data_IF_953631173481
#
_entry.id   IF_953631173481
#
_cell.length_a   1.000
_cell.length_b   1.000
_cell.length_c   1.000
_cell.angle_alpha   90.00
_cell.angle_beta   90.00
_cell.angle_gamma   90.00
#
_symmetry.space_group_name_H-M   'P 1'
#
loop_
_entity.id
_entity.type
_entity.pdbx_description
1 polymer ?
#
# COMPACT_ATOMS: atom_id res chain seq x y z
N UNK A 1 9.65 -20.80 -15.45
CA UNK A 1 8.77 -19.26 -15.47
C UNK A 1 7.43 -19.24 -16.07
N UNK A 2 6.68 -18.87 -15.22
CA UNK A 2 5.19 -19.24 -15.33
C UNK A 2 4.87 -18.32 -16.43
N UNK A 3 3.83 -18.57 -17.56
CA UNK A 3 3.53 -17.43 -18.59
C UNK A 3 2.30 -16.60 -17.69
N UNK A 4 2.66 -15.53 -18.04
CA UNK A 4 1.30 -14.82 -17.41
C UNK A 4 0.39 -15.16 -18.24
N UNK A 5 -0.96 -15.53 -17.82
CA UNK A 5 -2.32 -15.78 -18.16
C UNK A 5 -3.13 -14.61 -19.17
N UNK A 6 -3.55 -15.01 -20.91
CA UNK A 6 -3.79 -14.39 -21.67
C UNK A 6 -5.01 -13.25 -20.92
N UNK A 7 -4.68 -12.21 -21.06
CA UNK A 7 -5.95 -11.24 -20.06
C UNK A 7 -5.94 -10.97 -18.60
N UNK A 8 -4.96 -11.52 -17.81
CA UNK A 8 -5.06 -11.03 -16.45
C UNK A 8 -4.73 -9.73 -16.37
N UNK A 9 -3.37 -9.13 -16.85
CA UNK A 9 -3.08 -7.73 -16.95
C UNK A 9 -4.21 -7.11 -17.37
N UNK A 10 -5.24 -6.86 -18.38
CA UNK A 10 -6.39 -5.98 -18.59
C UNK A 10 -6.89 -6.25 -17.65
N UNK A 11 -7.31 -7.69 -17.13
CA UNK A 11 -8.33 -7.61 -15.83
C UNK A 11 -7.91 -6.69 -14.70
N UNK A 12 -7.07 -7.12 -13.95
CA UNK A 12 -6.21 -6.19 -13.13
C UNK A 12 -6.30 -4.68 -13.18
N UNK A 13 -6.22 -4.45 -14.91
CA UNK A 13 -6.16 -3.18 -14.89
C UNK A 13 -7.69 -2.56 -14.72
N UNK A 14 -8.94 -2.92 -15.52
CA UNK A 14 -10.06 -2.71 -15.17
C UNK A 14 -10.55 -2.79 -13.45
N UNK A 15 -10.13 -3.37 -12.54
CA UNK A 15 -10.42 -3.68 -11.09
C UNK A 15 -9.55 -2.27 -10.49
N UNK A 16 -8.25 -2.17 -11.14
CA UNK A 16 -7.56 -0.69 -10.68
C UNK A 16 -8.46 0.40 -11.07
N UNK A 17 -8.83 1.00 -11.96
CA UNK A 17 -9.20 1.74 -12.98
C UNK A 17 -10.79 2.51 -12.23
N UNK A 18 -11.27 1.17 -12.13
CA UNK A 18 -12.70 1.35 -10.99
C UNK A 18 -12.85 1.72 -9.61
N UNK A 19 -11.75 1.26 -9.04
CA UNK A 19 -11.26 1.61 -7.57
C UNK A 19 -10.71 3.23 -7.48
N UNK A 20 -10.20 3.28 -8.25
CA UNK A 20 -9.66 4.89 -8.72
C UNK A 20 -10.94 6.15 -8.89
N UNK A 21 -11.58 5.65 -9.85
CA UNK A 21 -12.93 6.13 -10.10
C UNK A 21 -13.88 6.27 -9.34
N UNK A 22 -13.86 4.96 -8.46
CA UNK A 22 -14.67 5.05 -6.84
C UNK A 22 -14.31 5.91 -6.18
N UNK A 23 -12.89 6.23 -5.81
CA UNK A 23 -11.99 7.37 -5.01
C UNK A 23 -12.42 8.31 -5.17
N UNK A 24 -12.45 8.99 -6.59
CA UNK A 24 -12.45 10.09 -7.68
C UNK A 24 -14.05 10.81 -6.96
N UNK A 25 -15.05 9.50 -6.93
CA UNK A 25 -16.13 9.96 -6.92
C UNK A 25 -16.66 9.76 -5.71
N UNK A 26 -16.03 9.72 -5.02
CA UNK A 26 -16.16 10.22 -3.32
C UNK A 26 -15.16 10.78 -2.82
N UNK A 27 -14.50 11.79 -2.89
CA UNK A 27 -14.20 12.78 -2.14
C UNK A 27 -14.56 13.29 -1.49
N UNK A 28 -15.81 13.24 -1.11
CA UNK A 28 -16.67 13.93 -0.04
C UNK A 28 -16.11 13.34 1.41
N UNK A 29 -16.16 11.80 1.25
CA UNK A 29 -15.68 11.00 2.34
C UNK A 29 -14.38 11.03 3.03
N UNK A 30 -14.06 11.88 2.29
CA UNK A 30 -12.17 12.28 2.73
C UNK A 30 -12.05 13.40 3.39
N UNK A 31 -13.40 14.55 3.01
CA UNK A 31 -13.41 16.07 3.12
C UNK A 31 -12.65 15.95 4.91
N UNK A 32 -11.83 16.77 5.45
CA UNK A 32 -11.68 16.74 6.75
C UNK A 32 -13.37 17.93 7.33
N UNK A 33 -13.46 17.47 8.79
CA UNK A 33 -14.48 18.66 9.34
C UNK A 33 -14.09 19.87 9.20
N UNK A 34 -14.51 20.85 10.02
CA UNK A 34 -13.77 22.19 10.36
C UNK A 34 -13.24 22.25 11.55
N UNK A 35 -13.59 21.57 12.67
CA UNK A 35 -13.27 20.96 13.82
C UNK A 35 -11.95 19.95 13.94
N UNK A 36 -11.40 19.50 13.03
CA UNK A 36 -10.84 18.19 12.83
C UNK A 36 -9.39 18.41 13.57
N UNK A 37 -9.26 19.54 14.38
CA UNK A 37 -8.20 19.88 15.41
C UNK A 37 -8.53 19.85 17.08
N UNK A 38 -10.15 19.97 16.79
CA UNK A 38 -10.89 19.42 18.12
C UNK A 38 -10.36 18.26 18.95
N UNK A 39 -10.17 18.27 20.50
CA UNK A 39 -10.00 16.92 20.91
C UNK A 39 -11.26 15.65 20.74
N UNK A 40 -12.46 15.90 20.25
CA UNK A 40 -13.36 15.39 20.47
C UNK A 40 -13.30 14.42 19.04
N UNK A 41 -12.49 14.79 17.90
CA UNK A 41 -12.13 14.29 16.22
C UNK A 41 -11.84 13.22 16.16
N UNK A 42 -12.35 12.24 15.83
CA UNK A 42 -12.12 10.75 15.94
C UNK A 42 -10.82 11.07 14.95
N UNK A 43 -9.41 10.56 14.56
CA UNK A 43 -8.59 10.29 14.07
C UNK A 43 -8.57 9.02 13.33
N UNK A 44 -9.17 7.95 13.24
CA UNK A 44 -9.52 7.19 12.98
C UNK A 44 -10.47 7.04 11.62
N UNK A 45 -11.64 7.95 11.78
CA UNK A 45 -12.90 8.13 10.75
C UNK A 45 -12.35 9.44 10.02
N UNK A 46 -11.31 10.13 10.37
CA UNK A 46 -11.01 11.69 9.84
C UNK A 46 -9.70 11.52 9.22
N UNK A 47 -8.53 12.22 9.73
CA UNK A 47 -6.84 12.03 8.95
C UNK A 47 -6.94 10.76 8.61
N UNK A 48 -6.88 9.58 9.36
CA UNK A 48 -6.47 8.56 8.77
C UNK A 48 -6.66 7.84 7.51
N UNK A 49 -7.89 8.21 7.10
CA UNK A 49 -8.47 7.56 5.76
C UNK A 49 -7.69 8.51 4.96
N UNK A 50 -7.58 9.80 5.12
CA UNK A 50 -6.93 11.11 4.11
C UNK A 50 -5.33 10.53 4.35
N UNK A 51 -4.85 9.96 4.88
CA UNK A 51 -3.44 9.71 5.11
C UNK A 51 -2.96 8.04 4.32
N UNK A 52 -4.10 7.57 4.21
CA UNK A 52 -4.34 6.08 3.28
C UNK A 52 -4.14 6.80 1.56
N UNK A 53 -5.54 7.74 1.69
CA UNK A 53 -5.51 7.91 0.17
C UNK A 53 -4.38 8.42 -0.16
N UNK A 54 -3.27 8.94 0.79
CA UNK A 54 -2.02 9.90 0.12
C UNK A 54 -1.38 8.89 0.03
N UNK A 55 -1.43 7.71 0.86
CA UNK A 55 -0.21 6.90 0.65
C UNK A 55 -0.27 5.95 -0.46
N UNK A 56 -1.56 5.43 -0.60
CA UNK A 56 -1.80 4.34 -1.43
C UNK A 56 -1.78 4.82 -2.93
N UNK A 57 -2.58 5.85 -2.91
CA UNK A 57 -2.56 6.47 -4.21
C UNK A 57 -1.18 6.91 -4.88
N UNK A 58 -0.40 7.50 -3.82
CA UNK A 58 0.77 8.01 -4.14
C UNK A 58 1.47 6.94 -4.45
N UNK A 59 1.46 5.73 -3.93
CA UNK A 59 2.34 4.57 -4.04
C UNK A 59 1.76 3.67 -5.52
N UNK A 60 0.82 3.80 -6.14
CA UNK A 60 0.36 3.56 -7.12
C UNK A 60 0.78 4.28 -8.46
N UNK A 61 0.56 5.69 -8.14
CA UNK A 61 0.71 7.01 -9.09
C UNK A 61 2.20 6.51 -9.59
N UNK A 62 3.21 6.49 -8.78
CA UNK A 62 4.38 6.24 -9.38
C UNK A 62 4.79 4.95 -9.85
N UNK A 63 4.02 4.01 -9.78
CA UNK A 63 4.42 2.62 -10.47
C UNK A 63 3.46 2.55 -11.91
N UNK A 64 2.32 3.73 -11.78
CA UNK A 64 1.54 3.41 -12.70
C UNK A 64 2.51 4.99 -14.59
N UNK A 65 2.52 3.74 -15.33
CA UNK A 65 3.47 5.08 -16.55
C UNK A 65 2.30 6.46 -16.89
N UNK A 66 2.87 7.46 -16.88
CA UNK A 66 2.67 8.73 -17.12
C UNK A 66 1.62 8.93 -18.05
N UNK A 67 1.52 7.99 -19.30
CA UNK A 67 0.68 8.28 -20.12
C UNK A 67 -0.39 7.31 -19.83
N UNK A 68 -0.66 6.38 -18.85
CA UNK A 68 -1.92 5.67 -18.66
C UNK A 68 -2.78 6.88 -17.41
N UNK A 69 -4.05 7.14 -17.90
CA UNK A 69 -5.08 8.15 -17.25
C UNK A 69 -5.11 7.66 -16.02
N UNK A 70 -4.78 6.15 -15.39
CA UNK A 70 -5.09 6.28 -13.69
C UNK A 70 -3.70 6.61 -12.97
N UNK A 71 -2.65 7.14 -13.73
CA UNK A 71 -1.69 8.08 -13.48
C UNK A 71 -1.71 9.16 -13.04
N UNK A 72 -3.20 10.19 -13.57
CA UNK A 72 -3.30 11.69 -13.54
C UNK A 72 -4.46 11.63 -12.19
N UNK A 73 -5.39 10.33 -12.43
CA UNK A 73 -6.38 9.85 -11.31
C UNK A 73 -5.84 9.95 -9.79
N UNK A 74 -4.59 9.42 -9.95
CA UNK A 74 -4.13 8.88 -8.89
C UNK A 74 -3.22 10.12 -8.32
N UNK A 75 -2.83 11.24 -9.17
CA UNK A 75 -2.25 12.62 -8.62
C UNK A 75 -3.39 13.66 -7.96
N UNK A 76 -4.37 13.06 -8.41
CA UNK A 76 -5.54 14.46 -8.19
C UNK A 76 -5.87 13.90 -6.85
N UNK A 77 -6.18 12.77 -6.81
CA UNK A 77 -6.21 12.07 -5.09
C UNK A 77 -5.43 12.64 -4.32
N UNK A 78 -4.09 11.96 -4.48
CA UNK A 78 -2.84 12.49 -3.36
C UNK A 78 -3.16 14.39 -3.07
N UNK A 79 -3.25 15.11 -4.47
CA UNK A 79 -3.11 16.25 -4.47
C UNK A 79 -4.49 17.04 -3.58
N UNK A 80 -5.68 16.45 -3.77
CA UNK A 80 -7.12 16.67 -2.98
C UNK A 80 -6.39 16.41 -1.59
N UNK A 81 -6.07 15.54 -1.31
CA UNK A 81 -5.88 15.06 -0.04
C UNK A 81 -4.54 15.67 1.07
N UNK A 82 -3.79 16.81 0.30
CA UNK A 82 -2.96 17.30 0.51
C UNK A 82 -3.38 18.87 0.46
N UNK A 83 -4.47 19.12 -0.15
CA UNK A 83 -5.22 20.21 -0.06
C UNK A 83 -5.69 20.43 0.89
N UNK A 84 -6.22 19.08 1.61
CA UNK A 84 -7.64 19.33 2.92
C UNK A 84 -6.10 19.30 4.40
N UNK A 85 -4.99 19.11 3.67
CA UNK A 85 -4.23 19.53 5.44
C UNK A 85 -3.77 20.80 5.22
N UNK A 86 -4.12 21.77 4.28
CA UNK A 86 -3.47 22.81 4.11
C UNK A 86 -2.13 22.79 4.03
N UNK A 87 -1.72 22.07 2.96
CA UNK A 87 -0.27 21.84 2.67
C UNK A 87 0.58 21.75 3.45
N UNK A 88 0.05 21.13 4.51
CA UNK A 88 0.69 20.52 5.49
C UNK A 88 0.47 21.45 6.96
N UNK A 89 0.37 22.22 6.82
CA UNK A 89 0.01 23.57 8.19
C UNK A 89 -0.97 22.74 9.21
N UNK A 90 -1.73 22.04 8.56
CA UNK A 90 -3.28 21.47 9.44
C UNK A 90 -1.74 20.28 10.05
N UNK A 91 -1.08 19.53 9.37
CA UNK A 91 -0.33 18.61 10.50
C UNK A 91 0.57 18.96 11.26
N UNK A 92 1.77 20.15 10.97
CA UNK A 92 2.10 21.17 11.79
C UNK A 92 1.31 21.55 12.86
N UNK A 93 0.06 22.01 12.80
CA UNK A 93 -0.29 22.36 14.21
C UNK A 93 -0.67 21.11 14.83
N UNK A 94 -1.32 19.76 14.64
CA UNK A 94 -1.07 18.66 15.14
C UNK A 94 -0.08 18.38 15.77
N UNK A 95 1.05 18.52 15.48
CA UNK A 95 2.52 17.76 15.68
C UNK A 95 2.96 18.58 16.91
N UNK A 96 2.45 20.30 16.81
CA UNK A 96 2.54 21.01 18.23
C UNK A 96 1.69 20.53 19.39
N UNK A 97 0.33 20.72 19.42
CA UNK A 97 -0.66 20.23 20.07
C UNK A 97 -0.16 18.77 20.67
N UNK A 98 0.04 17.77 20.16
CA UNK A 98 0.36 16.79 20.35
C UNK A 98 1.57 16.04 19.74
N UNK A 99 2.64 16.39 20.40
CA UNK A 99 4.17 15.99 20.54
C UNK A 99 5.14 14.55 20.44
N UNK A 100 3.78 13.86 21.07
CA UNK A 100 4.23 12.56 21.29
C UNK A 100 3.32 11.44 20.52
N UNK A 101 2.29 12.03 19.94
CA UNK A 101 1.53 11.09 18.75
C UNK A 101 2.40 10.94 17.60
N UNK A 102 2.19 9.87 17.29
CA UNK A 102 3.04 9.19 15.72
C UNK A 102 2.05 9.73 14.81
N UNK A 103 0.82 9.51 14.49
CA UNK A 103 -0.15 9.68 13.57
C UNK A 103 0.25 10.86 12.91
N UNK A 104 0.46 12.45 12.89
CA UNK A 104 0.74 13.67 12.08
C UNK A 104 2.07 13.23 11.58
N UNK A 105 2.74 12.46 12.30
CA UNK A 105 4.32 12.16 11.56
C UNK A 105 4.11 11.26 10.62
N UNK A 106 3.57 9.83 11.19
CA UNK A 106 3.13 9.02 9.61
C UNK A 106 1.99 9.58 8.60
N UNK A 107 1.28 10.53 8.61
CA UNK A 107 0.39 10.96 7.32
C UNK A 107 1.22 12.03 6.97
N UNK A 108 2.28 12.82 7.60
CA UNK A 108 3.20 13.66 7.10
C UNK A 108 3.94 12.85 5.99
N UNK A 109 4.38 11.49 6.55
CA UNK A 109 5.51 10.87 5.68
C UNK A 109 4.55 10.66 4.26
N UNK A 110 3.87 10.14 4.48
CA UNK A 110 2.76 9.73 3.03
C UNK A 110 2.77 10.64 1.92
N UNK A 111 2.64 12.06 2.47
CA UNK A 111 3.31 13.27 1.44
C UNK A 111 4.56 13.64 1.15
N UNK A 112 5.06 13.28 2.29
CA UNK A 112 7.00 13.51 2.20
C UNK A 112 7.78 12.55 1.39
N UNK A 113 6.90 11.71 1.05
CA UNK A 113 7.54 10.59 0.41
C UNK A 113 7.06 10.12 -1.21
N UNK A 114 6.26 11.51 -1.53
CA UNK A 114 5.78 12.02 -2.80
C UNK A 114 6.70 13.62 -3.10
N UNK A 115 7.17 13.68 -2.31
CA UNK A 115 7.78 15.39 -2.61
C UNK A 115 7.05 16.71 -2.51
N UNK A 116 5.77 16.21 -1.68
CA UNK A 116 4.76 17.38 -1.22
C UNK A 116 5.39 17.74 0.39
N UNK A 117 5.88 18.59 0.61
CA UNK A 117 6.55 18.90 1.67
C UNK A 117 6.40 20.48 2.23
N UNK A 118 6.58 20.64 3.85
CA UNK A 118 6.50 21.52 4.45
C UNK A 118 7.16 21.60 5.90
N UNK A 119 8.19 23.00 5.21
CA UNK A 119 9.33 22.77 6.19
C UNK A 119 8.97 23.57 7.54
N UNK A 120 7.76 23.74 7.97
CA UNK A 120 7.85 23.75 9.13
C UNK A 120 7.71 23.27 9.91
N UNK A 121 6.82 21.87 9.23
CA UNK A 121 6.51 20.31 9.68
C UNK A 121 7.72 20.15 9.83
N UNK A 122 8.59 19.72 9.03
CA UNK A 122 10.16 19.45 8.88
C UNK A 122 11.01 20.04 9.93
N UNK A 123 10.98 20.97 10.20
CA UNK A 123 11.71 22.01 11.51
C UNK A 123 11.29 21.52 12.63
N UNK A 124 10.00 20.98 13.32
CA UNK A 124 9.53 20.53 14.12
C UNK A 124 9.65 19.15 14.56
N UNK A 125 9.52 18.14 13.51
CA UNK A 125 9.74 17.05 13.34
C UNK A 125 11.26 16.74 13.90
N UNK A 126 12.28 17.34 13.03
CA UNK A 126 13.28 17.09 13.36
C UNK A 126 14.11 17.72 14.89
N UNK A 127 13.43 18.28 15.52
CA UNK A 127 13.43 18.80 17.19
C UNK A 127 13.07 17.89 18.24
N UNK A 128 11.52 17.01 17.56
CA UNK A 128 10.98 16.25 17.94
C UNK A 128 11.83 14.81 18.24
N UNK A 129 12.00 14.24 16.97
CA UNK A 129 12.89 12.66 16.50
C UNK A 129 14.43 12.79 17.93
N UNK A 130 14.88 14.27 18.07
CA UNK A 130 15.62 14.40 19.09
C UNK A 130 15.27 14.30 20.35
N UNK A 131 14.24 13.72 20.82
CA UNK A 131 13.86 14.17 22.01
C UNK A 131 14.02 12.49 22.52
N UNK A 132 13.92 11.88 23.98
CA UNK A 132 14.26 10.70 24.08
C UNK A 132 12.85 10.05 24.27
N UNK A 133 11.68 11.22 24.76
CA UNK A 133 10.14 10.79 24.43
C UNK A 133 9.70 10.19 23.37
N UNK A 134 10.61 10.71 22.50
CA UNK A 134 10.26 9.64 20.59
C UNK A 134 11.19 8.47 20.81
N UNK A 135 12.13 8.52 21.23
CA UNK A 135 13.44 7.42 21.21
C UNK A 135 12.76 6.21 22.14
N UNK A 136 11.78 6.51 22.54
CA UNK A 136 11.34 5.51 24.07
C UNK A 136 9.49 5.21 23.87
N UNK A 137 9.27 6.20 22.40
CA UNK A 137 7.64 5.63 22.57
C UNK A 137 7.18 4.57 22.37
N UNK A 138 6.60 4.01 23.75
CA UNK A 138 6.48 2.71 23.98
C UNK A 138 5.48 1.42 22.35
N UNK A 139 5.51 1.09 21.64
CA UNK A 139 4.94 0.69 20.69
C UNK A 139 5.26 -0.86 20.23
N UNK A 140 4.12 -1.57 19.41
CA UNK A 140 4.04 -3.12 19.11
C UNK A 140 5.23 -2.44 17.86
N UNK A 141 5.93 -3.95 17.42
CA UNK A 141 7.15 -4.02 16.85
C UNK A 141 7.18 -3.54 15.48
N UNK A 142 5.72 -3.58 14.78
CA UNK A 142 4.96 -3.17 13.57
C UNK A 142 4.73 -2.01 13.23
N UNK A 143 4.37 -1.88 14.29
CA UNK A 143 4.35 0.40 14.40
C UNK A 143 5.27 1.14 14.59
N UNK A 144 6.16 0.43 15.35
CA UNK A 144 7.49 1.11 15.76
C UNK A 144 8.55 0.92 14.05
N UNK A 145 8.76 -0.08 13.11
CA UNK A 145 8.83 0.09 12.04
C UNK A 145 8.07 1.15 11.16
N UNK A 146 6.82 1.05 10.84
CA UNK A 146 6.13 2.44 10.71
C UNK A 146 6.65 3.54 10.34
N UNK A 147 7.30 3.59 12.24
CA UNK A 147 7.79 4.67 12.31
C UNK A 147 9.24 5.09 11.86
N UNK A 148 9.68 4.28 12.00
CA UNK A 148 11.08 3.95 11.23
C UNK A 148 11.34 4.16 9.78
N UNK A 149 10.29 3.87 9.24
CA UNK A 149 9.89 4.45 7.88
C UNK A 149 9.15 5.33 7.88
N UNK A 150 8.63 6.38 8.10
CA UNK A 150 8.00 8.01 8.52
C UNK A 150 9.23 9.21 8.71
N UNK A 151 10.49 8.07 9.24
CA UNK A 151 11.25 9.22 9.32
C UNK A 151 12.04 9.51 8.27
N UNK A 152 12.09 8.16 7.93
CA UNK A 152 13.28 8.36 6.75
C UNK A 152 12.51 8.80 5.30
N UNK A 153 11.29 9.02 5.52
CA UNK A 153 10.67 9.93 4.38
C UNK A 153 10.58 11.14 5.03
N UNK A 154 10.64 11.56 5.66
CA UNK A 154 10.59 12.74 6.13
C UNK A 154 11.73 14.05 6.59
N UNK A 155 12.43 12.93 6.42
CA UNK A 155 14.32 13.00 6.33
C UNK A 155 14.64 13.18 7.49
N UNK A 156 14.55 12.46 8.73
CA UNK A 156 15.02 12.66 9.86
C UNK A 156 15.75 11.36 10.08
N UNK A 157 16.85 11.31 11.14
CA UNK A 157 17.49 10.22 10.99
C UNK A 157 16.41 9.14 11.89
N UNK A 158 16.43 7.83 11.76
CA UNK A 158 16.04 7.09 12.58
C UNK A 158 16.05 6.78 13.97
N UNK A 159 15.18 6.53 14.66
CA UNK A 159 15.07 6.83 16.22
C UNK A 159 15.80 5.06 16.67
N UNK A 160 15.64 3.71 16.08
CA UNK A 160 16.24 2.93 15.86
C UNK A 160 16.44 1.88 14.90
N UNK A 161 17.08 0.70 14.63
CA UNK A 161 17.80 -0.26 13.72
C UNK A 161 16.83 -0.41 13.19
N UNK A 162 15.92 -0.77 11.84
CA UNK A 162 14.72 -1.26 11.31
C UNK A 162 15.16 -3.13 11.36
N UNK A 163 15.95 -3.69 10.91
CA UNK A 163 16.36 -4.84 11.22
C UNK A 163 16.04 -5.21 12.91
N UNK A 164 16.82 -4.95 13.92
CA UNK A 164 16.33 -5.50 15.09
C UNK A 164 15.01 -5.08 15.44
N UNK A 165 14.24 -4.29 15.04
CA UNK A 165 12.82 -4.08 15.29
C UNK A 165 11.72 -5.19 14.08
N UNK A 166 12.11 -5.31 12.97
CA UNK A 166 11.88 -6.25 12.03
C UNK A 166 11.78 -7.89 12.91
N UNK A 167 13.25 -7.37 13.54
CA UNK A 167 13.17 -8.99 13.74
C UNK A 167 12.47 -9.49 15.14
N UNK A 168 11.52 -8.47 15.81
CA UNK A 168 10.64 -8.64 16.69
C UNK A 168 9.26 -8.69 16.43
N UNK A 169 8.94 -8.72 15.41
CA UNK A 169 7.35 -8.38 14.91
C UNK A 169 7.31 -9.97 14.23
N UNK A 170 5.96 -10.54 14.03
CA UNK A 170 5.36 -11.42 13.85
C UNK A 170 5.90 -12.48 12.36
N UNK A 171 6.07 -11.31 11.44
CA UNK A 171 6.58 -11.47 10.27
C UNK A 171 8.46 -11.90 10.41
N UNK A 172 8.93 -11.12 10.92
CA UNK A 172 10.26 -11.50 11.58
C UNK A 172 10.72 -12.28 12.12
N UNK A 173 9.75 -13.05 13.00
CA UNK A 173 10.20 -14.09 13.88
C UNK A 173 9.55 -15.23 13.22
N UNK A 174 9.32 -15.37 11.96
CA UNK A 174 8.86 -16.92 11.10
C UNK A 174 7.80 -17.25 11.74
N UNK A 175 7.00 -16.55 12.58
CA UNK A 175 6.15 -17.27 13.23
C UNK A 175 5.39 -18.56 12.28
N UNK A 176 4.73 -19.48 13.10
CA UNK A 176 4.07 -20.59 12.35
C UNK A 176 2.81 -20.26 11.18
N UNK A 177 2.84 -20.38 10.21
CA UNK A 177 1.96 -19.91 9.49
C UNK A 177 0.40 -19.93 9.47
N UNK A 178 -0.03 -21.03 10.11
CA UNK A 178 -1.17 -21.38 10.71
C UNK A 178 -1.65 -20.85 11.22
N UNK A 179 -1.04 -20.20 12.33
CA UNK A 179 -1.45 -19.09 13.34
C UNK A 179 -1.62 -17.63 13.10
N UNK A 180 -1.96 -17.86 11.69
CA UNK A 180 -2.30 -16.39 10.76
C UNK A 180 -3.98 -16.30 11.50
N UNK A 181 -3.83 -15.10 11.80
CA UNK A 181 -5.38 -14.53 12.09
C UNK A 181 -5.47 -12.99 11.87
N UNK A 182 -6.58 -12.84 11.58
CA UNK A 182 -6.44 -11.28 10.90
C UNK A 182 -5.52 -10.36 11.33
N UNK A 183 -5.40 -9.93 13.09
CA UNK A 183 -4.90 -8.52 13.12
C UNK A 183 -3.07 -8.75 13.31
N UNK A 184 -2.78 -10.65 12.98
CA UNK A 184 -1.28 -10.65 12.90
C UNK A 184 -1.38 -10.58 11.26
N UNK A 185 -2.23 -10.84 10.45
CA UNK A 185 -2.49 -10.26 9.10
C UNK A 185 -1.56 -8.89 8.80
N UNK A 186 -2.62 -8.05 9.14
CA UNK A 186 -2.38 -6.62 8.94
C UNK A 186 -0.92 -6.42 9.78
N UNK A 187 -0.59 -6.94 10.53
CA UNK A 187 0.49 -6.56 11.12
C UNK A 187 1.95 -6.92 10.14
N UNK A 188 1.57 -8.36 9.74
CA UNK A 188 2.65 -8.84 8.51
C UNK A 188 2.42 -8.02 7.36
N UNK A 189 1.06 -7.64 6.95
CA UNK A 189 1.43 -6.62 5.55
C UNK A 189 2.18 -4.99 5.79
N UNK A 190 1.40 -4.65 6.90
CA UNK A 190 2.72 -3.81 7.36
C UNK A 190 3.64 -3.66 7.51
N UNK A 191 4.27 -4.60 8.11
CA UNK A 191 6.04 -4.90 8.05
C UNK A 191 6.32 -4.92 7.00
N UNK A 192 5.56 -5.81 6.36
CA UNK A 192 6.41 -5.81 4.87
C UNK A 192 6.79 -4.70 3.88
N UNK A 193 5.23 -3.54 3.64
CA UNK A 193 5.38 -2.38 3.20
C UNK A 193 6.44 -1.30 3.92
N UNK A 194 6.56 -1.76 5.38
CA UNK A 194 7.68 -0.43 5.87
C UNK A 194 9.34 -1.05 5.27
N UNK A 195 9.68 -2.14 5.20
CA UNK A 195 10.92 -2.82 4.95
C UNK A 195 10.99 -2.24 3.15
N UNK A 196 10.21 -2.69 2.75
CA UNK A 196 9.94 -2.18 1.15
C UNK A 196 10.11 -0.96 0.78
N UNK A 197 9.56 0.13 1.87
CA UNK A 197 9.61 1.31 1.36
C UNK A 197 7.85 1.55 0.65
N UNK A 198 6.96 0.79 0.64
CA UNK A 198 5.75 0.52 -0.06
C UNK A 198 6.25 0.09 -1.27
N UNK A 199 7.36 -1.09 -1.29
CA UNK A 199 7.12 -1.65 -2.80
C UNK A 199 8.32 -0.62 -3.55
N UNK A 200 9.02 0.55 -2.89
CA UNK A 200 9.77 1.38 -3.31
C UNK A 200 11.57 0.96 -3.32
N UNK A 201 11.76 0.11 -2.53
CA UNK A 201 12.80 -0.77 -2.21
C UNK A 201 12.42 -2.36 -1.84
N UNK A 202 12.22 -3.07 -2.79
CA UNK A 202 12.25 -4.54 -2.57
C UNK A 202 13.39 -5.57 -2.08
N UNK A 203 14.39 -4.64 -2.30
CA UNK A 203 15.24 -5.42 -2.34
C UNK A 203 16.06 -5.49 -0.86
N UNK A 204 15.06 -4.52 0.11
CA UNK A 204 15.51 -4.34 1.51
C UNK A 204 14.84 -5.41 1.85
N UNK A 205 14.06 -6.38 1.66
CA UNK A 205 13.13 -7.30 2.34
C UNK A 205 14.08 -8.56 2.43
N UNK A 206 14.33 -8.96 3.78
CA UNK A 206 15.12 -9.75 3.86
C UNK A 206 15.20 -11.78 3.23
N UNK A 207 16.31 -12.34 2.67
CA UNK A 207 15.99 -13.67 1.81
C UNK A 207 15.09 -14.69 2.43
N UNK A 208 15.26 -14.75 4.03
CA UNK A 208 15.01 -15.59 4.72
C UNK A 208 13.02 -15.16 4.75
N UNK A 209 12.81 -13.97 5.18
CA UNK A 209 11.36 -13.17 5.02
C UNK A 209 10.52 -13.49 3.58
N UNK A 210 11.38 -13.09 2.63
CA UNK A 210 11.11 -13.77 1.32
C UNK A 210 10.64 -14.80 0.84
N UNK A 211 11.54 -15.80 1.39
CA UNK A 211 11.08 -17.21 1.06
C UNK A 211 9.75 -17.44 2.26
N UNK A 212 9.85 -17.00 2.95
CA UNK A 212 8.65 -17.31 3.93
C UNK A 212 7.63 -16.64 3.29
N UNK A 213 7.04 -15.68 3.40
CA UNK A 213 6.23 -15.36 2.39
C UNK A 213 6.15 -15.62 0.56
N UNK A 214 6.62 -16.20 0.12
CA UNK A 214 6.34 -16.93 -1.15
C UNK A 214 6.05 -18.51 -0.89
N UNK A 215 6.65 -18.72 0.21
CA UNK A 215 6.16 -20.04 0.46
C UNK A 215 4.48 -20.05 0.92
N UNK A 216 4.06 -18.95 1.58
CA UNK A 216 2.84 -18.92 2.18
C UNK A 216 1.81 -17.86 1.97
N UNK A 217 1.67 -16.96 1.34
CA UNK A 217 1.13 -16.21 0.67
C UNK A 217 0.03 -16.97 -0.31
N UNK A 218 0.20 -17.96 -0.74
CA UNK A 218 -1.04 -18.80 -1.29
C UNK A 218 -2.01 -19.13 -0.70
N UNK A 219 -1.50 -20.14 0.67
CA UNK A 219 -2.62 -20.53 1.38
C UNK A 219 -3.45 -19.52 1.83
N UNK A 220 -3.08 -18.20 2.48
CA UNK A 220 -3.68 -17.48 3.15
C UNK A 220 -4.58 -16.31 1.95
N UNK A 221 -3.87 -16.27 0.95
CA UNK A 221 -4.83 -15.52 -0.16
C UNK A 221 -6.03 -16.67 -0.02
N UNK A 222 -5.93 -17.51 -0.19
CA UNK A 222 -7.03 -18.69 -0.53
C UNK A 222 -7.98 -18.77 0.72
N UNK A 223 -6.84 -18.75 1.95
CA UNK A 223 -8.28 -18.71 3.51
C UNK A 223 -8.42 -16.94 3.65
N UNK A 224 -8.47 -16.42 3.00
CA UNK A 224 -8.83 -15.11 3.25
C UNK A 224 -9.90 -14.44 2.21
N UNK A 225 -9.50 -15.21 0.68
CA UNK A 225 -10.76 -15.11 -0.19
C UNK A 225 -11.95 -16.26 0.37
N UNK A 226 -11.57 -17.55 0.86
CA UNK A 226 -12.71 -18.27 1.52
C UNK A 226 -13.53 -17.66 2.10
N UNK A 227 -13.06 -17.03 3.45
CA UNK A 227 -13.50 -16.36 4.48
C UNK A 227 -13.90 -14.72 4.33
N UNK A 228 -13.85 -14.55 2.92
CA UNK A 228 -14.74 -12.85 2.23
C UNK A 228 -13.49 -11.88 3.02
N UNK A 229 -12.21 -12.11 3.12
CA UNK A 229 -11.39 -10.89 3.73
C UNK A 229 -10.86 -10.61 2.70
N UNK A 230 -11.56 -9.25 2.02
CA UNK A 230 -11.17 -8.61 1.06
C UNK A 230 -10.38 -7.78 0.87
N UNK A 231 -10.30 -7.26 2.03
CA UNK A 231 -9.50 -5.99 2.46
C UNK A 231 -8.47 -6.45 2.69
N UNK A 232 -7.83 -7.91 3.53
CA UNK A 232 -6.58 -8.51 3.98
C UNK A 232 -6.04 -9.31 2.32
N UNK A 233 -7.51 -10.03 1.78
CA UNK A 233 -6.57 -10.24 0.37
C UNK A 233 -6.05 -8.88 -0.09
N UNK A 234 -6.67 -7.79 -0.97
CA UNK A 234 -5.55 -6.75 -1.15
C UNK A 234 -4.74 -6.58 -0.45
N UNK A 235 -4.17 -6.93 0.51
CA UNK A 235 -2.85 -6.78 1.20
C UNK A 235 -2.15 -7.53 1.30
N UNK A 236 -2.58 -8.84 1.07
CA UNK A 236 -1.57 -9.85 0.61
C UNK A 236 -0.98 -9.92 -0.56
N UNK A 237 -1.62 -9.40 -1.94
CA UNK A 237 -1.32 -9.16 -2.88
C UNK A 237 -0.73 -8.45 -3.42
N UNK A 238 -1.16 -6.87 -2.27
CA UNK A 238 0.33 -6.05 -2.65
C UNK A 238 1.57 -6.79 -1.99
N UNK A 239 1.57 -7.22 -1.14
CA UNK A 239 2.48 -7.57 -0.30
C UNK A 239 3.54 -8.48 -0.96
N UNK A 240 2.63 -9.46 -2.35
CA UNK A 240 3.19 -9.75 -3.25
C UNK A 240 3.60 -9.90 -4.59
N UNK A 241 2.81 -8.72 -4.84
CA UNK A 241 4.00 -7.61 -5.86
C UNK A 241 4.80 -6.98 -5.39
N UNK A 242 4.88 -6.45 -4.13
CA UNK A 242 5.76 -5.56 -3.34
C UNK A 242 7.48 -6.87 -3.18
N UNK A 243 7.45 -7.64 -3.53
CA UNK A 243 8.84 -8.72 -2.61
C UNK A 243 9.76 -8.41 -4.16
N UNK A 244 11.09 -8.86 -3.73
CA UNK A 244 11.91 -8.70 -5.11
C UNK A 244 11.96 -9.90 -5.71
N UNK A 245 12.33 -9.89 -6.83
CA UNK A 245 11.99 -10.92 -7.98
C UNK A 245 10.91 -11.32 -8.75
N UNK A 246 10.66 -12.33 -8.89
CA UNK A 246 9.66 -12.52 -10.42
C UNK A 246 8.27 -12.45 -9.49
N UNK A 247 7.54 -12.04 -10.09
CA UNK A 247 5.93 -11.48 -9.61
C UNK A 247 5.07 -13.18 -9.29
N UNK A 248 4.69 -12.89 -8.16
CA UNK A 248 3.98 -14.71 -8.31
C UNK A 248 2.85 -14.75 -8.72
N UNK A 249 2.69 -15.05 -10.46
CA UNK A 249 2.01 -15.20 -11.50
C UNK A 249 0.80 -15.75 -11.25
N UNK A 250 0.76 -17.39 -10.67
CA UNK A 250 -0.13 -18.13 -10.44
C UNK A 250 -0.84 -17.69 -8.94
N UNK A 251 -0.61 -16.63 -8.09
CA UNK A 251 -0.94 -16.38 -7.20
C UNK A 251 -2.11 -15.46 -7.66
N UNK A 252 -1.87 -14.35 -8.80
CA UNK A 252 -2.53 -13.33 -9.18
C UNK A 252 -3.39 -14.04 -9.80
N UNK A 253 -3.10 -14.75 -10.75
CA UNK A 253 -4.31 -15.72 -11.43
C UNK A 253 -4.76 -16.24 -10.84
N UNK A 254 -4.94 -16.46 -9.82
CA UNK A 254 -6.00 -17.15 -8.68
C UNK A 254 -6.61 -16.09 -8.48
N UNK A 255 -6.60 -15.30 -7.94
CA UNK A 255 -6.96 -14.05 -6.74
C UNK A 255 -8.01 -13.11 -7.66
N UNK A 256 -7.09 -12.38 -8.29
CA UNK A 256 -7.71 -11.10 -9.20
C UNK A 256 -8.82 -11.45 -10.08
N UNK A 257 -9.64 -12.68 -10.82
CA UNK A 257 -10.86 -12.96 -11.20
C UNK A 257 -11.63 -13.00 -10.21
N UNK A 258 -11.37 -13.20 -9.00
CA UNK A 258 -12.41 -13.56 -8.22
C UNK A 258 -12.77 -11.83 -7.13
N UNK A 259 -11.64 -11.19 -7.36
CA UNK A 259 -11.65 -9.76 -6.79
C UNK A 259 -12.33 -9.04 -7.74
N UNK A 260 -12.36 -9.26 -9.40
CA UNK A 260 -13.11 -8.40 -10.18
C UNK A 260 -14.62 -8.93 -10.19
N UNK A 261 -14.71 -10.21 -9.64
CA UNK A 261 -16.19 -10.79 -9.82
C UNK A 261 -16.88 -9.51 -8.40
N UNK A 262 -16.22 -9.94 -7.05
CA UNK A 262 -16.58 -8.73 -5.81
C UNK A 262 -16.94 -7.58 -5.89
N UNK A 263 -15.93 -6.95 -6.88
CA UNK A 263 -16.04 -5.21 -6.88
C UNK A 263 -17.77 -5.23 -7.63
N UNK A 264 -18.05 -4.00 -6.90
CA UNK A 264 -19.24 -3.72 -7.14
C UNK A 264 -19.06 -2.54 -8.85
N UNK A 265 -20.75 -2.85 -9.46
CA UNK A 265 -20.20 -2.02 -10.97
C UNK A 265 -19.28 -0.42 -10.57
N UNK A 266 -20.04 0.46 -9.62
CA UNK A 266 -19.53 1.49 -9.07
C UNK A 266 -18.34 1.46 -8.44
N UNK A 267 -17.19 0.41 -8.69
CA UNK A 267 -15.80 0.29 -8.15
C UNK A 267 -15.67 0.06 -6.69
N UNK A 268 -16.44 -0.15 -5.60
CA UNK A 268 -16.34 -0.23 -4.09
C UNK A 268 -16.04 -1.60 -3.96
N UNK A 269 -15.24 -1.85 -3.31
CA UNK A 269 -15.22 -3.38 -2.44
C UNK A 269 -15.28 -3.34 -1.14
N UNK A 270 -16.59 -4.26 -0.18
CA UNK A 270 -16.31 -4.03 1.02
C UNK A 270 -15.11 -4.84 1.64
N UNK A 271 -14.95 -4.51 2.86
CA UNK A 271 -13.87 -4.83 3.68
C UNK A 271 -13.89 -6.33 3.77
N UNK A 272 -14.98 -6.81 4.32
CA UNK A 272 -15.63 -8.06 4.93
C UNK A 272 -17.06 -8.62 4.65
N UNK A 273 -17.17 -10.01 4.62
CA UNK A 273 -18.22 -10.65 4.40
C UNK A 273 -18.98 -10.93 2.71
N UNK A 274 -20.00 -11.66 2.42
CA UNK A 274 -20.60 -11.82 1.25
C UNK A 274 -20.86 -10.18 0.49
N UNK A 275 -20.15 -10.31 -0.44
CA UNK A 275 -21.01 -8.97 -1.83
C UNK A 275 -22.30 -8.88 -1.85
N UNK A 276 -22.57 -7.57 -1.19
CA UNK A 276 -23.86 -7.22 -1.74
C UNK A 276 -24.79 -7.21 -3.10
N UNK A 277 -25.76 -8.17 -3.29
CA UNK A 277 -25.96 -8.51 -4.92
C UNK A 277 -26.73 -7.20 -5.35
N UNK A 278 -26.93 -6.34 -6.26
CA UNK A 278 -27.75 -5.52 -6.83
C UNK A 278 -28.95 -6.55 -7.10
N UNK A 279 -30.17 -5.68 -6.46
CA UNK A 279 -31.58 -5.91 -7.31
C UNK A 279 -31.54 -6.05 -8.75
N UNK A 280 -32.06 -6.65 -9.15
CA UNK A 280 -32.38 -6.90 -11.30
C UNK A 280 -33.12 -5.65 -11.44
N UNK A 281 -33.48 -4.87 -10.77
CA UNK A 281 -33.88 -3.24 -11.38
C UNK A 281 -32.95 -2.12 -11.05
N UNK A 282 -32.04 -2.59 -10.31
CA UNK A 282 -31.13 -1.34 -9.55
C UNK A 282 -30.02 -0.59 -10.94
N UNK A 283 -30.70 0.63 -11.22
CA UNK A 283 -29.88 1.48 -12.39
C UNK A 283 -28.69 1.66 -11.82
N UNK A 284 -27.95 1.42 -13.24
CA UNK A 284 -26.34 1.99 -12.80
C UNK A 284 -25.87 3.09 -12.25
N UNK A 285 -25.36 3.16 -10.45
CA UNK A 285 -25.34 4.58 -9.81
C UNK A 285 -26.56 4.81 -8.67
N UNK A 286 -27.70 3.88 -8.81
CA UNK A 286 -28.17 4.39 -7.87
C UNK A 286 -28.09 3.96 -6.26
N UNK A 287 -27.24 4.54 -5.31
CA UNK A 287 -26.93 3.78 -4.38
C UNK A 287 -25.97 3.39 -4.04
N UNK A 288 -25.40 3.90 -3.34
CA UNK A 288 -23.88 3.18 -2.62
C UNK A 288 -24.30 1.59 -1.94
N UNK A 289 -23.74 0.35 -1.98
CA UNK A 289 -23.71 -0.76 -1.39
C UNK A 289 -23.10 -0.62 0.15
N UNK A 290 -22.50 -0.13 0.26
CA UNK A 290 -21.58 -0.05 1.50
C UNK A 290 -21.46 1.29 2.15
N UNK A 291 -21.27 1.13 3.22
CA UNK A 291 -21.27 3.23 4.08
C UNK A 291 -19.65 2.89 3.68
N UNK A 292 -18.95 4.32 3.63
CA UNK A 292 -17.77 4.73 3.33
C UNK A 292 -16.50 3.96 3.92
N UNK A 293 -17.21 3.95 5.42
CA UNK A 293 -15.99 3.61 6.37
C UNK A 293 -15.93 2.01 6.38
N UNK A 294 -16.72 1.45 5.69
CA UNK A 294 -16.77 -0.23 5.82
C UNK A 294 -16.17 -0.74 4.19
N UNK A 295 -15.82 0.40 2.99
CA UNK A 295 -15.11 0.36 1.86
C UNK A 295 -14.09 0.59 1.31
N UNK A 296 -13.79 2.15 1.93
CA UNK A 296 -13.29 2.88 1.07
C UNK A 296 -11.16 2.61 1.44
N UNK A 297 -11.12 1.89 2.65
CA UNK A 297 -9.94 1.27 2.97
C UNK A 297 -9.43 -0.39 1.35
N UNK A 298 -10.51 -1.10 1.59
CA UNK A 298 -10.23 -1.96 1.00
C UNK A 298 -10.50 -1.36 -0.95
N UNK A 299 -11.17 -0.80 -0.77
CA UNK A 299 -11.09 0.46 -2.34
C UNK A 299 -9.90 0.63 -2.93
N UNK A 300 -8.87 1.29 -1.79
CA UNK A 300 -7.54 2.07 -1.95
C UNK A 300 -6.50 0.96 -2.13
N UNK A 301 -6.66 0.01 -1.18
CA UNK A 301 -5.93 -1.12 -0.97
C UNK A 301 -5.49 -1.81 -2.49
N UNK A 302 -7.33 -1.87 -3.17
CA UNK A 302 -7.18 -3.01 -4.20
C UNK A 302 -6.74 -2.13 -5.37
N UNK A 303 -6.98 -0.65 -5.24
CA UNK A 303 -6.48 -0.07 -6.76
C UNK A 303 -4.86 -0.22 -6.16
N UNK A 304 -4.52 -0.03 -5.45
CA UNK A 304 -2.87 0.32 -4.95
C UNK A 304 -1.90 -1.26 -5.23
N UNK A 305 -2.79 -2.70 -5.00
CA UNK A 305 -2.09 -3.91 -5.26
C UNK A 305 -2.53 -4.36 -6.70
N UNK A 306 -3.03 -3.65 -6.96
CA UNK A 306 -3.53 -3.65 -8.66
C UNK A 306 -2.53 -2.75 -9.52
N UNK A 307 -2.04 -1.30 -9.20
CA UNK A 307 -1.25 -0.98 -9.86
C UNK A 307 -0.15 -1.56 -9.49
N UNK A 308 0.36 -2.31 -8.23
CA UNK A 308 1.95 -2.73 -8.16
C UNK A 308 1.42 -4.22 -8.73
N UNK A 309 0.56 -4.78 -9.38
CA UNK A 309 0.42 -5.98 -9.88
C UNK A 309 0.95 -6.39 -11.36
N UNK A 310 0.28 -4.95 -11.93
CA UNK A 310 0.26 -4.36 -13.32
C UNK A 310 1.35 -3.96 -14.07
N UNK A 311 2.07 -3.49 -12.64
CA UNK A 311 3.43 -3.09 -13.17
C UNK A 311 4.40 -4.13 -13.50
N UNK A 312 4.22 -4.98 -12.33
CA UNK A 312 5.38 -5.89 -12.20
C UNK A 312 4.97 -7.06 -13.16
N UNK A 313 3.71 -7.33 -13.80
CA UNK A 313 3.38 -8.64 -14.96
C UNK A 313 3.99 -7.60 -16.43
N UNK A 314 4.37 -6.36 -15.96
CA UNK A 314 4.79 -5.60 -17.53
C UNK A 314 6.05 -6.00 -17.33
N UNK A 315 6.41 -5.49 -16.27
CA UNK A 315 8.55 -5.59 -16.12
C UNK A 315 8.60 -7.14 -16.50
N UNK A 316 8.02 -8.10 -16.28
CA UNK A 316 8.32 -9.64 -16.68
C UNK A 316 8.05 -9.77 -18.06
N UNK A 317 6.93 -9.40 -18.52
CA UNK A 317 6.98 -9.36 -20.02
C UNK A 317 8.24 -8.78 -21.00
N UNK A 318 8.50 -7.41 -20.55
CA UNK A 318 9.08 -6.98 -20.96
C UNK A 318 10.57 -7.62 -21.40
N UNK A 319 11.32 -7.93 -19.86
CA UNK A 319 12.15 -9.07 -19.72
C UNK A 319 12.25 -9.99 -20.21
N UNK A 320 11.25 -11.14 -20.49
CA UNK A 320 11.58 -12.45 -21.20
C UNK A 320 11.52 -12.01 -23.04
N UNK A 321 11.23 -10.57 -23.28
CA UNK A 321 11.07 -10.17 -24.88
C UNK A 321 12.61 -10.00 -25.53
N UNK A 322 13.92 -9.69 -24.38
CA UNK A 322 15.09 -9.26 -24.71
C UNK A 322 15.46 -10.03 -25.24
N UNK A 323 15.71 -10.70 -26.95
CA UNK A 323 16.94 -11.97 -26.99
C UNK A 323 18.01 -12.03 -26.32
N UNK A 324 18.48 -13.21 -25.81
CA UNK A 324 19.52 -13.25 -25.01
C UNK A 324 20.49 -12.98 -25.87
N UNK A 325 21.29 -12.19 -26.38
CA UNK A 325 22.83 -11.93 -27.13
C UNK A 325 23.56 -13.26 -27.07
N UNK A 326 23.59 -13.32 -28.30
CA UNK A 326 24.30 -14.61 -29.12
C UNK A 326 25.76 -14.32 -28.44
N UNK A 327 27.01 -14.58 -27.21
CA UNK A 327 28.22 -14.79 -26.95
C UNK A 327 28.82 -15.46 -27.99
N UNK A 328 29.13 -14.78 -29.17
CA UNK A 328 30.08 -15.73 -30.03
C UNK A 328 31.20 -15.02 -29.73
N UNK A 329 31.75 -16.62 -29.12
CA UNK A 329 33.46 -16.85 -28.88
C UNK A 329 34.16 -16.84 -30.11
N UNK A 330 34.53 -15.87 -30.28
CA UNK A 330 35.44 -15.81 -31.33
C UNK A 330 37.24 -16.29 -30.57
N UNK A 331 37.31 -17.53 -31.34
CA UNK A 331 38.71 -18.20 -31.04
C UNK A 331 39.19 -17.39 -31.59
N UNK A 332 40.57 -16.35 -30.82
CA UNK A 332 41.88 -16.11 -31.10
C UNK A 332 42.99 -17.29 -31.23
N UNK A 333 43.23 -17.81 -32.37
CA UNK A 333 44.32 -18.23 -32.47
C UNK A 333 45.87 -17.30 -31.65
N UNK A 334 46.36 -17.71 -31.28
CA UNK A 334 48.09 -17.63 -30.90
C UNK A 334 48.87 -17.62 -32.46
N UNK A 335 49.50 -16.79 -32.68
CA UNK A 335 50.94 -17.70 -33.46
C UNK A 335 52.07 -17.30 -32.96
N UNK A 336 53.34 -18.07 -32.51
CA UNK A 336 54.66 -18.02 -32.25
C UNK A 336 55.01 -16.65 -31.37
#
# INVERSE_FOLDING_TARGET
MSEVPAGLTHEVRGVRDRALTWAEDHLTGFVLPEDVLEPHTKVDHTLKPLGELAQLCGTAQRVIAPADPAHATAGRLIAFAWEQTRHGELLLELLRSEPFAAYPFEIYAAFAGHGLRHEGFERLARRIATTRGWAHTEQHANRQLGLINSERRVGVAPHADAEEVLRRTWLGGLCEPWMLERSSGYSLTHAAYHVTDWSTAPERMPADLDGYLRTWLPPWVDGCLESHQWDLTGELLAVGAGLPGPPPVELFAAAWPVLARVQHPGGSLPETGPPVALPEDAVPGDGEPYPFLACYHSTLVTAFAASLTVARLEESTAADSIPAAVTTTSGRKQPA
#
